data_IF_227974977255
#
_entry.id   IF_227974977255
#
_cell.length_a   1.000
_cell.length_b   1.000
_cell.length_c   1.000
_cell.angle_alpha   90.00
_cell.angle_beta   90.00
_cell.angle_gamma   90.00
#
_symmetry.space_group_name_H-M   'P 1'
#
loop_
_entity.id
_entity.type
_entity.pdbx_description
1 polymer ?
#
# COMPACT_ATOMS: atom_id res chain seq x y z
N UNK A 1 -24.53 66.90 25.01
CA UNK A 1 -23.49 66.54 24.23
C UNK A 1 -22.47 65.51 23.81
N UNK A 2 -22.92 64.32 24.07
CA UNK A 2 -22.10 63.28 24.69
C UNK A 2 -22.71 61.48 24.19
N UNK A 3 -23.69 61.67 23.43
CA UNK A 3 -24.64 60.52 22.54
C UNK A 3 -23.64 60.10 21.65
N UNK A 4 -22.90 61.18 20.82
CA UNK A 4 -22.50 60.62 19.48
C UNK A 4 -21.47 59.72 19.09
N UNK A 5 -20.40 59.85 20.36
CA UNK A 5 -18.85 59.04 20.09
C UNK A 5 -19.36 58.01 20.68
N UNK A 6 -20.19 57.30 20.67
CA UNK A 6 -20.44 55.47 21.55
C UNK A 6 -20.74 54.55 20.56
N UNK A 7 -21.41 55.49 18.93
CA UNK A 7 -21.47 54.63 18.23
C UNK A 7 -20.17 53.76 16.88
N UNK A 8 -19.68 55.24 16.67
CA UNK A 8 -18.30 54.87 16.19
C UNK A 8 -17.31 54.03 16.77
N UNK A 9 -17.47 53.99 18.15
CA UNK A 9 -16.06 53.26 18.64
C UNK A 9 -16.68 51.52 18.81
N UNK A 10 -17.64 51.42 18.55
CA UNK A 10 -18.13 49.54 17.98
C UNK A 10 -18.18 48.98 17.20
N UNK A 11 -17.74 49.54 15.93
CA UNK A 11 -17.02 49.17 14.32
C UNK A 11 -15.74 48.64 14.53
N UNK A 12 -14.67 49.37 15.13
CA UNK A 12 -13.29 49.23 15.47
C UNK A 12 -13.11 47.94 15.98
N UNK A 13 -14.15 47.01 16.74
CA UNK A 13 -13.52 45.81 17.48
C UNK A 13 -14.41 44.91 17.20
N UNK A 14 -15.04 44.73 15.89
CA UNK A 14 -15.57 43.55 15.17
C UNK A 14 -14.27 43.63 13.46
N UNK A 15 -13.64 44.28 13.11
CA UNK A 15 -12.65 44.66 12.26
C UNK A 15 -11.60 44.23 12.40
N UNK A 16 -10.56 44.02 14.07
CA UNK A 16 -9.38 43.35 14.12
C UNK A 16 -9.70 41.91 14.11
N UNK A 17 -10.89 41.30 14.63
CA UNK A 17 -10.87 39.81 14.47
C UNK A 17 -10.72 39.19 13.06
N UNK A 18 -11.61 39.91 12.02
CA UNK A 18 -11.81 39.78 10.61
C UNK A 18 -10.54 39.13 9.82
N UNK A 19 -9.71 40.01 10.46
CA UNK A 19 -7.82 39.22 9.96
C UNK A 19 -6.97 38.62 10.34
N UNK A 20 -7.60 37.93 11.46
CA UNK A 20 -7.19 36.52 12.70
C UNK A 20 -7.63 35.26 12.49
N UNK A 21 -9.07 35.59 12.16
CA UNK A 21 -9.94 34.13 12.08
C UNK A 21 -10.06 33.09 10.73
N UNK A 22 -9.87 34.42 9.59
CA UNK A 22 -9.64 33.61 8.10
C UNK A 22 -8.52 32.63 7.45
N UNK A 23 -6.92 33.36 8.39
CA UNK A 23 -5.90 32.78 7.96
C UNK A 23 -5.99 31.08 8.67
N UNK A 24 -6.84 31.13 9.99
CA UNK A 24 -7.02 29.93 10.94
C UNK A 24 -7.32 29.10 10.64
N UNK A 25 -8.78 29.19 10.04
CA UNK A 25 -9.76 28.80 9.18
C UNK A 25 -9.24 28.05 8.34
N UNK A 26 -8.08 28.59 7.36
CA UNK A 26 -7.50 28.26 6.25
C UNK A 26 -7.08 27.31 6.85
N UNK A 27 -5.34 27.52 7.78
CA UNK A 27 -5.11 26.75 8.33
C UNK A 27 -5.29 25.45 8.69
N UNK A 28 -6.80 25.36 9.50
CA UNK A 28 -7.21 24.18 10.19
C UNK A 28 -8.05 23.51 8.70
N UNK A 29 -8.57 24.31 7.86
CA UNK A 29 -8.66 23.15 6.50
C UNK A 29 -7.77 22.40 6.19
N UNK A 30 -6.47 22.87 5.75
CA UNK A 30 -5.66 22.56 5.02
C UNK A 30 -4.93 21.34 6.38
N UNK A 31 -4.85 21.78 7.49
CA UNK A 31 -4.33 20.56 8.07
C UNK A 31 -5.68 19.09 7.96
N UNK A 32 -7.16 19.24 7.75
CA UNK A 32 -7.85 18.75 8.31
C UNK A 32 -8.17 17.52 6.69
N UNK A 33 -7.77 18.50 5.47
CA UNK A 33 -7.17 17.95 4.38
C UNK A 33 -6.17 16.65 4.49
N UNK A 34 -5.18 17.51 5.15
CA UNK A 34 -3.62 16.77 5.22
C UNK A 34 -4.16 15.30 5.89
N UNK A 35 -5.03 15.47 7.43
CA UNK A 35 -4.80 14.00 8.03
C UNK A 35 -6.16 13.43 7.41
N UNK A 36 -7.06 13.69 6.89
CA UNK A 36 -7.95 12.97 5.92
C UNK A 36 -6.89 12.44 4.18
N UNK A 37 -5.84 12.92 3.96
CA UNK A 37 -5.42 12.30 2.73
C UNK A 37 -4.14 11.00 3.55
N UNK A 38 -3.88 11.81 4.58
CA UNK A 38 -2.90 10.43 5.43
C UNK A 38 -3.65 9.17 5.97
N UNK A 39 -5.21 9.22 6.37
CA UNK A 39 -5.95 8.68 5.98
C UNK A 39 -6.54 7.52 4.86
N UNK A 40 -6.33 8.05 4.51
CA UNK A 40 -6.55 7.35 3.06
C UNK A 40 -5.29 6.76 2.34
N UNK A 41 -4.61 7.33 2.51
CA UNK A 41 -3.30 6.74 2.16
C UNK A 41 -2.99 5.48 2.88
N UNK A 42 -2.87 5.49 4.10
CA UNK A 42 -2.72 4.42 5.57
C UNK A 42 -4.06 3.30 4.82
N UNK A 43 -5.05 4.00 4.66
CA UNK A 43 -6.05 2.67 4.49
C UNK A 43 -5.98 1.65 2.78
N UNK A 44 -5.52 2.99 1.77
CA UNK A 44 -4.93 2.52 0.76
C UNK A 44 -4.00 1.19 0.85
N UNK A 45 -2.88 1.91 1.63
CA UNK A 45 -1.56 0.91 1.81
C UNK A 45 -1.87 -0.45 2.45
N UNK A 46 -2.91 -0.28 3.51
CA UNK A 46 -3.28 -1.37 3.96
C UNK A 46 -4.20 -2.67 3.43
N UNK A 47 -4.41 -2.02 2.57
CA UNK A 47 -5.45 -2.97 1.37
C UNK A 47 -4.41 -3.67 0.27
N UNK A 48 -3.27 -2.58 -0.06
CA UNK A 48 -2.81 -3.22 -0.70
C UNK A 48 -1.88 -4.21 -0.12
N UNK A 49 -1.89 -4.04 1.22
CA UNK A 49 -0.70 -5.22 1.96
C UNK A 49 -1.58 -6.43 1.86
N UNK A 50 -2.58 -6.20 2.36
CA UNK A 50 -3.23 -7.64 2.22
C UNK A 50 -3.92 -8.16 1.20
N UNK A 51 -3.97 -7.76 -0.21
CA UNK A 51 -3.43 -8.03 -0.98
C UNK A 51 -2.60 -9.01 -1.76
N UNK A 52 -1.16 -7.76 -1.28
CA UNK A 52 -0.18 -8.62 -1.80
C UNK A 52 -0.24 -10.40 -0.61
N UNK A 53 -0.14 -10.51 0.76
CA UNK A 53 -0.75 -11.13 1.24
C UNK A 53 -1.20 -11.97 0.69
N UNK A 54 -2.70 -11.95 0.08
CA UNK A 54 -2.97 -13.24 -0.12
C UNK A 54 -2.33 -13.69 -1.59
N UNK A 55 -1.91 -12.90 -2.72
CA UNK A 55 -0.80 -13.54 -3.57
C UNK A 55 0.26 -14.31 -3.22
N UNK A 56 0.84 -13.97 -2.17
CA UNK A 56 2.07 -14.91 -1.29
C UNK A 56 1.15 -16.25 -0.63
N UNK A 57 0.19 -15.96 -0.51
CA UNK A 57 -0.30 -17.17 -0.03
C UNK A 57 -0.42 -18.37 -0.90
N UNK A 58 -1.49 -17.68 -1.88
CA UNK A 58 -1.59 -18.37 -3.60
C UNK A 58 -0.42 -18.71 -3.87
N UNK A 59 0.26 -18.00 -3.72
CA UNK A 59 1.67 -18.49 -4.74
C UNK A 59 2.75 -19.52 -4.04
N UNK A 60 2.61 -19.54 -2.56
CA UNK A 60 2.98 -20.56 -1.49
C UNK A 60 2.41 -22.07 -1.77
N UNK A 61 1.17 -21.67 -1.91
CA UNK A 61 0.23 -22.83 -2.39
C UNK A 61 0.78 -23.51 -3.76
N UNK A 62 0.88 -22.87 -4.71
CA UNK A 62 0.93 -23.64 -6.42
C UNK A 62 2.79 -23.74 -5.88
N UNK A 63 3.59 -22.92 -5.44
CA UNK A 63 4.68 -23.43 -5.15
C UNK A 63 4.46 -24.41 -4.52
N UNK A 64 3.98 -25.56 -3.79
CA UNK A 64 3.77 -26.85 -2.68
C UNK A 64 3.19 -27.65 -3.42
N UNK A 65 2.81 -27.38 -5.21
CA UNK A 65 2.56 -28.14 -6.00
C UNK A 65 3.62 -28.21 -7.16
N UNK A 66 4.71 -27.59 -6.58
CA UNK A 66 6.28 -27.49 -7.12
C UNK A 66 6.62 -29.20 -7.24
N UNK A 67 6.22 -30.14 -7.23
CA UNK A 67 7.33 -31.70 -6.51
C UNK A 67 7.45 -32.28 -7.85
N UNK A 68 9.08 -32.72 -7.99
CA UNK A 68 9.10 -33.69 -8.44
C UNK A 68 8.48 -35.36 -8.43
N UNK A 69 8.34 -36.25 -9.06
CA UNK A 69 8.04 -37.54 -8.50
C UNK A 69 8.99 -38.56 -8.95
N UNK A 70 10.15 -39.00 -7.51
CA UNK A 70 11.00 -39.87 -7.84
C UNK A 70 10.63 -41.49 -7.29
N UNK A 71 11.02 -42.24 -8.34
CA UNK A 71 10.88 -43.71 -8.35
C UNK A 71 11.74 -44.34 -7.70
N UNK A 72 11.63 -45.05 -6.64
CA UNK A 72 12.81 -45.38 -5.79
C UNK A 72 12.26 -46.62 -5.62
N UNK A 73 13.06 -47.60 -6.47
CA UNK A 73 12.28 -49.46 -6.45
C UNK A 73 10.94 -49.39 -6.52
N UNK A 74 10.33 -50.03 -5.43
CA UNK A 74 8.44 -50.10 -5.71
C UNK A 74 8.16 -48.82 -4.51
N UNK A 75 8.48 -47.80 -4.73
CA UNK A 75 7.95 -46.67 -3.71
C UNK A 75 8.41 -45.24 -4.65
N UNK A 76 6.96 -44.43 -4.71
CA UNK A 76 7.20 -43.17 -5.07
C UNK A 76 7.32 -42.02 -4.29
N UNK A 77 8.15 -40.99 -4.44
CA UNK A 77 8.23 -40.08 -3.45
C UNK A 77 8.37 -39.11 -4.38
N UNK A 78 7.03 -37.87 -3.67
CA UNK A 78 7.04 -36.73 -3.79
C UNK A 78 8.66 -35.61 -3.50
N UNK A 79 9.50 -35.37 -4.07
CA UNK A 79 10.01 -34.17 -3.58
C UNK A 79 10.13 -33.03 -4.46
N UNK A 80 10.53 -31.86 -3.35
CA UNK A 80 10.08 -30.13 -3.51
C UNK A 80 11.24 -29.82 -4.84
N UNK A 81 11.16 -29.25 -5.74
CA UNK A 81 12.02 -29.49 -6.73
C UNK A 81 12.03 -27.48 -7.09
N UNK A 82 12.77 -26.93 -6.61
CA UNK A 82 12.68 -25.66 -6.57
C UNK A 82 12.93 -25.01 -7.76
N UNK A 83 13.03 -25.58 -8.55
CA UNK A 83 12.75 -24.77 -10.32
C UNK A 83 11.14 -25.05 -10.86
N UNK A 84 10.40 -26.19 -10.06
CA UNK A 84 9.63 -26.43 -10.08
C UNK A 84 8.66 -25.50 -9.47
N UNK A 85 8.98 -25.33 -7.70
CA UNK A 85 8.34 -24.17 -7.05
C UNK A 85 8.30 -22.99 -8.00
N UNK A 86 9.38 -22.57 -8.97
CA UNK A 86 9.68 -21.10 -9.02
C UNK A 86 8.38 -21.12 -10.28
N UNK A 87 8.35 -22.10 -11.27
CA UNK A 87 7.37 -21.91 -12.17
C UNK A 87 5.97 -22.24 -11.80
N UNK A 88 5.74 -23.00 -10.86
CA UNK A 88 4.36 -22.81 -10.42
C UNK A 88 3.94 -21.41 -9.40
N UNK A 89 4.79 -21.00 -8.94
CA UNK A 89 4.79 -19.53 -8.18
C UNK A 89 4.43 -18.33 -9.27
N UNK A 90 4.88 -18.29 -10.04
CA UNK A 90 5.12 -17.78 -11.30
C UNK A 90 4.23 -17.66 -12.03
N UNK A 91 3.72 -18.70 -12.72
CA UNK A 91 2.64 -18.88 -13.34
C UNK A 91 1.27 -18.40 -12.50
N UNK A 92 0.81 -18.31 -11.13
CA UNK A 92 -0.22 -18.05 -10.11
C UNK A 92 0.05 -16.58 -10.10
N UNK A 93 1.24 -15.84 -9.99
CA UNK A 93 1.19 -14.52 -10.04
C UNK A 93 1.14 -13.90 -11.33
N UNK A 94 1.38 -14.41 -12.19
CA UNK A 94 1.08 -14.22 -13.54
C UNK A 94 -0.81 -13.86 -14.07
N UNK A 95 -1.24 -14.83 -13.41
CA UNK A 95 -2.47 -14.50 -13.49
C UNK A 95 -3.14 -13.63 -12.83
N UNK A 96 -2.87 -13.80 -11.77
CA UNK A 96 -3.77 -12.15 -10.40
C UNK A 96 -3.27 -10.56 -11.12
N UNK A 97 -2.14 -10.58 -11.72
CA UNK A 97 -1.66 -9.22 -12.87
C UNK A 97 -2.25 -8.07 -11.52
N UNK A 98 -1.81 -8.02 -10.32
CA UNK A 98 -1.86 -6.88 -9.24
C UNK A 98 -0.66 -6.18 -9.32
N UNK A 99 0.63 -6.54 -10.04
CA UNK A 99 1.53 -5.59 -9.94
C UNK A 99 2.69 -6.47 -8.68
N UNK A 100 2.40 -7.79 -8.50
CA UNK A 100 3.09 -8.48 -7.92
C UNK A 100 4.31 -8.64 -8.63
N UNK A 101 5.58 -8.87 -8.00
CA UNK A 101 6.89 -9.85 -8.25
C UNK A 101 7.48 -10.76 -7.34
N UNK A 102 7.30 -11.85 -8.35
CA UNK A 102 8.32 -12.92 -7.24
C UNK A 102 9.79 -12.75 -7.41
N UNK A 103 9.91 -12.20 -6.08
CA UNK A 103 11.36 -12.21 -5.39
C UNK A 103 12.20 -13.45 -5.07
N UNK A 104 11.98 -14.38 -4.43
CA UNK A 104 12.69 -15.63 -4.78
C UNK A 104 11.19 -16.85 -4.62
N UNK A 105 11.89 -18.50 -4.45
CA UNK A 105 10.90 -19.69 -4.30
C UNK A 105 11.43 -20.84 -4.40
N UNK A 106 11.39 -21.51 -3.50
CA UNK A 106 12.31 -22.64 -3.44
C UNK A 106 11.78 -23.54 -1.97
N UNK A 107 12.57 -24.84 -1.32
CA UNK A 107 12.58 -25.16 -0.47
C UNK A 107 13.76 -25.26 0.37
N UNK A 108 13.81 -24.62 2.02
CA UNK A 108 14.90 -24.47 2.70
C UNK A 108 15.38 -26.26 3.30
N UNK A 109 14.08 -26.56 3.24
CA UNK A 109 14.12 -28.37 4.32
C UNK A 109 13.57 -29.22 3.68
N UNK A 110 13.49 -28.77 2.30
CA UNK A 110 12.67 -30.34 1.23
C UNK A 110 11.46 -30.65 1.01
N UNK A 111 10.97 -29.52 2.30
CA UNK A 111 9.55 -30.18 2.89
C UNK A 111 8.30 -29.12 2.57
N UNK A 112 8.52 -28.22 2.69
CA UNK A 112 8.11 -26.74 2.61
C UNK A 112 8.34 -25.87 1.60
N UNK A 113 7.56 -25.38 0.94
CA UNK A 113 7.50 -24.35 -0.35
C UNK A 113 8.05 -23.07 0.47
N UNK A 114 8.73 -22.47 0.11
CA UNK A 114 8.79 -20.99 0.56
C UNK A 114 9.02 -19.66 -1.14
N UNK A 115 7.73 -19.15 -0.97
CA UNK A 115 7.83 -17.94 -1.90
C UNK A 115 8.02 -16.62 -1.11
N UNK A 116 8.40 -15.18 -1.79
CA UNK A 116 8.54 -13.97 -1.35
C UNK A 116 8.27 -13.57 -2.72
N UNK A 117 7.30 -12.20 -2.42
CA UNK A 117 6.41 -11.69 -3.30
C UNK A 117 6.77 -10.15 -2.78
N UNK A 118 6.68 -9.11 -4.02
CA UNK A 118 7.17 -7.96 -3.65
C UNK A 118 6.01 -7.21 -4.59
N UNK A 119 5.40 -6.50 -4.10
CA UNK A 119 4.73 -5.05 -5.10
C UNK A 119 5.32 -3.32 -5.02
N UNK A 120 5.37 -2.56 -5.77
CA UNK A 120 5.25 -1.28 -5.76
C UNK A 120 4.43 -0.82 -5.58
N UNK A 121 3.64 -0.11 -4.28
CA UNK A 121 2.97 0.69 -4.27
C UNK A 121 3.41 2.44 -3.95
N UNK A 122 1.73 2.71 -4.50
CA UNK A 122 2.14 4.08 -5.05
C UNK A 122 0.66 4.81 -4.72
N UNK A 123 0.83 6.04 -3.86
CA UNK A 123 -0.02 7.15 -2.86
C UNK A 123 -1.12 7.46 -4.06
N UNK A 124 -2.73 7.23 -3.94
CA UNK A 124 -3.44 7.68 -4.28
C UNK A 124 -3.88 9.02 -4.36
N UNK A 125 -3.77 9.79 -5.43
CA UNK A 125 -4.19 11.13 -5.98
C UNK A 125 -3.46 12.19 -5.63
N UNK A 126 -1.67 11.80 -5.66
CA UNK A 126 -0.51 12.34 -5.52
C UNK A 126 0.22 11.60 -6.99
N UNK A 127 -0.02 10.22 -6.72
CA UNK A 127 0.81 9.41 -8.30
C UNK A 127 0.92 10.44 -9.89
N UNK A 128 -0.43 11.17 -9.83
CA UNK A 128 -0.36 11.68 -11.05
C UNK A 128 0.22 12.93 -10.92
N UNK A 129 0.44 13.48 -9.96
CA UNK A 129 0.80 14.71 -10.02
C UNK A 129 2.41 15.05 -10.24
N UNK A 130 3.10 13.41 -9.00
CA UNK A 130 4.65 13.24 -9.32
C UNK A 130 4.63 12.86 -11.02
N UNK A 131 5.13 13.35 -11.28
CA UNK A 131 6.11 13.04 -12.63
C UNK A 131 6.88 11.83 -12.45
N UNK A 132 7.02 10.55 -13.23
CA UNK A 132 7.34 9.47 -13.46
C UNK A 132 9.18 9.84 -13.32
N UNK A 133 9.72 10.43 -12.59
CA UNK A 133 10.87 11.39 -12.54
C UNK A 133 11.50 10.99 -10.85
N UNK A 134 12.06 9.77 -10.81
CA UNK A 134 13.41 9.29 -9.90
C UNK A 134 13.08 8.02 -10.04
N UNK A 135 13.77 7.27 -10.21
CA UNK A 135 14.04 5.57 -10.63
C UNK A 135 15.83 5.99 -9.61
N UNK A 136 15.69 5.55 -8.58
CA UNK A 136 16.89 5.39 -7.55
C UNK A 136 17.43 3.95 -8.22
#
# INVERSE_FOLDING_TARGET
MSAVRTREQRVGLLDDDRGSTMPLILGYLVLAIAAIYVCVCATDLYIAQKRLDSVADAAALAGADGFRLQVEGEAIRAELDDAEIADQASAVIGVIDDGAELVSAGSPDGRSARVTVSATWSPPLLSELVPSMLVI
#
